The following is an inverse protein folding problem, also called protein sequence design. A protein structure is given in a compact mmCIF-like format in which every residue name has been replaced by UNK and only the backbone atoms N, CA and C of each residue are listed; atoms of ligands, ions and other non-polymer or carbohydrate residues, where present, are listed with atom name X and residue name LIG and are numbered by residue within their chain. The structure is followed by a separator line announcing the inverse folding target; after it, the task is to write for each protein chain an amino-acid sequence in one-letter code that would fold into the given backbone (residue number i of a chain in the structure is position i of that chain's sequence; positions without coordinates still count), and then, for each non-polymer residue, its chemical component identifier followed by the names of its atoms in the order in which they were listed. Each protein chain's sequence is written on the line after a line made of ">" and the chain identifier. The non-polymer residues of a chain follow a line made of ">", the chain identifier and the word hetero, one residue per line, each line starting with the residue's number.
data_IF_840985906946
#
_entry.id   IF_840985906946
#
_cell.length_a   1.000
_cell.length_b   1.000
_cell.length_c   1.000
_cell.angle_alpha   90.00
_cell.angle_beta   90.00
_cell.angle_gamma   90.00
#
_symmetry.space_group_name_H-M   'P 1'
#
loop_
_entity.id
_entity.type
_entity.pdbx_description
1 polymer ?
#
# COMPACT_ATOMS: atom_id res chain seq x y z
N UNK A 1 7.80 15.74 -15.87
CA UNK A 1 7.25 15.25 -17.11
C UNK A 1 6.33 13.94 -16.41
N UNK A 2 4.86 14.28 -16.30
CA UNK A 2 4.32 13.48 -15.74
C UNK A 2 4.67 11.79 -15.67
N UNK A 3 5.46 11.37 -14.56
CA UNK A 3 5.45 9.72 -14.68
C UNK A 3 4.28 9.04 -15.42
N UNK A 4 4.20 8.22 -16.51
CA UNK A 4 3.10 7.75 -17.14
C UNK A 4 3.05 6.31 -16.36
N UNK A 5 1.73 6.14 -16.21
CA UNK A 5 1.08 4.73 -15.80
C UNK A 5 2.18 3.83 -15.20
N UNK A 6 2.44 3.20 -15.01
CA UNK A 6 3.22 1.91 -14.91
C UNK A 6 2.53 0.48 -15.90
N UNK A 7 3.01 0.04 -16.78
CA UNK A 7 2.70 -0.68 -17.73
C UNK A 7 2.27 -1.82 -17.46
N UNK A 8 2.51 -2.26 -16.01
CA UNK A 8 2.21 -3.38 -15.42
C UNK A 8 1.82 -2.95 -13.96
N UNK A 9 -0.38 -3.88 -13.84
CA UNK A 9 0.04 -3.97 -12.75
C UNK A 9 0.20 -5.33 -11.72
N UNK A 10 1.34 -4.62 -10.81
CA UNK A 10 1.59 -5.86 -10.19
C UNK A 10 0.38 -6.50 -9.37
N UNK A 11 -0.24 -5.70 -8.87
CA UNK A 11 -0.95 -6.06 -7.82
C UNK A 11 -2.25 -7.18 -8.77
N UNK A 12 -2.82 -7.13 -9.79
CA UNK A 12 -3.31 -7.95 -10.19
C UNK A 12 -2.46 -9.37 -11.09
N UNK A 13 -1.13 -9.05 -11.61
CA UNK A 13 -0.54 -10.13 -11.86
C UNK A 13 -0.11 -10.91 -10.70
N UNK A 14 -0.04 -10.31 -9.53
CA UNK A 14 0.33 -11.15 -8.06
C UNK A 14 -0.82 -12.16 -7.50
N UNK A 15 -2.16 -11.23 -8.16
CA UNK A 15 -3.34 -11.73 -7.54
C UNK A 15 -3.85 -13.01 -8.60
N UNK A 16 -3.52 -12.77 -9.46
CA UNK A 16 -3.35 -13.83 -10.80
C UNK A 16 -2.79 -15.30 -10.71
N UNK A 17 -1.68 -15.06 -10.04
CA UNK A 17 -0.67 -16.40 -9.48
C UNK A 17 -1.12 -16.43 -8.13
N UNK A 18 -2.09 -16.17 -7.47
CA UNK A 18 -2.38 -16.24 -6.06
C UNK A 18 -1.46 -16.13 -4.99
N UNK A 19 -0.69 -15.02 -4.95
CA UNK A 19 0.43 -14.37 -4.51
C UNK A 19 0.15 -13.07 -3.35
N UNK A 20 0.41 -13.16 -2.30
CA UNK A 20 0.29 -11.74 -1.74
C UNK A 20 0.73 -10.94 -2.05
N UNK A 21 1.00 -9.38 -2.06
CA UNK A 21 1.32 -8.17 -2.26
C UNK A 21 1.55 -7.74 -1.17
N UNK A 22 2.74 -7.95 0.03
CA UNK A 22 3.23 -6.62 1.24
C UNK A 22 4.18 -6.07 0.83
N UNK A 23 3.81 -4.48 1.56
CA UNK A 23 4.68 -3.56 1.25
C UNK A 23 5.59 -2.93 2.03
N UNK A 24 6.70 -2.06 1.86
CA UNK A 24 7.29 -1.49 2.60
C UNK A 24 8.52 -0.30 2.63
N UNK A 25 8.72 0.85 2.86
CA UNK A 25 8.09 0.80 4.55
C UNK A 25 7.34 2.36 4.27
N UNK A 26 6.17 2.10 4.59
CA UNK A 26 5.28 3.70 4.60
C UNK A 26 5.87 4.12 6.16
N UNK A 27 6.16 5.51 5.35
CA UNK A 27 6.62 6.50 6.62
C UNK A 27 5.84 7.75 6.55
N UNK A 28 4.70 7.84 6.28
CA UNK A 28 3.43 8.73 6.73
C UNK A 28 2.28 8.26 6.42
N UNK A 29 0.98 9.22 7.11
CA UNK A 29 -0.48 8.60 6.53
C UNK A 29 -0.72 8.54 5.10
N UNK A 30 -0.24 9.49 4.41
CA UNK A 30 -1.05 9.86 2.87
C UNK A 30 -0.53 8.16 2.26
N UNK A 31 0.95 7.66 2.58
CA UNK A 31 1.46 6.63 1.74
C UNK A 31 0.49 5.56 2.04
N UNK A 32 0.37 5.37 3.24
CA UNK A 32 -0.30 4.49 4.23
C UNK A 32 -1.49 4.07 3.08
N UNK A 33 -2.84 5.47 3.42
CA UNK A 33 -3.98 5.38 2.95
C UNK A 33 -4.06 5.09 1.24
N UNK A 34 -2.67 5.45 1.00
CA UNK A 34 -2.60 5.51 -0.59
C UNK A 34 -2.24 3.96 -0.98
N UNK A 35 -1.26 3.07 -0.70
CA UNK A 35 -0.87 1.96 -0.29
C UNK A 35 -2.34 0.90 0.23
N UNK A 36 -3.25 1.51 1.00
CA UNK A 36 -4.88 0.65 1.46
C UNK A 36 -5.32 0.96 0.19
N UNK A 37 -5.40 1.85 -0.39
CA UNK A 37 -6.60 2.36 -1.56
C UNK A 37 -5.98 1.42 -2.73
N UNK A 38 -4.93 1.61 -2.73
CA UNK A 38 -4.83 0.45 -3.75
C UNK A 38 -4.93 -1.20 -3.99
N UNK A 39 -4.85 -1.98 -2.63
CA UNK A 39 -5.69 -2.47 -2.56
C UNK A 39 -4.51 -4.25 -2.22
N UNK A 40 -3.04 -3.33 -1.68
CA UNK A 40 -2.07 -4.27 -0.87
C UNK A 40 -2.56 -5.48 -0.21
N UNK A 41 -1.59 -6.40 0.41
CA UNK A 41 -2.73 -6.99 1.37
C UNK A 41 -2.01 -6.61 3.05
N UNK A 42 -0.74 -6.19 2.77
CA UNK A 42 -0.59 -5.87 3.67
C UNK A 42 0.66 -4.83 3.81
N UNK A 43 1.27 -3.60 5.12
CA UNK A 43 1.48 -2.36 4.82
C UNK A 43 2.89 -2.32 6.13
N UNK A 44 3.66 -2.18 6.22
CA UNK A 44 4.89 -2.58 7.33
C UNK A 44 5.00 -0.83 7.40
N UNK A 45 5.06 -0.20 8.19
CA UNK A 45 5.15 1.04 8.49
C UNK A 45 6.34 1.17 9.79
N UNK A 46 7.09 2.44 9.88
CA UNK A 46 8.56 3.07 10.66
C UNK A 46 7.69 3.31 11.91
N UNK A 47 6.13 4.50 11.56
CA UNK A 47 5.71 4.64 12.59
C UNK A 47 4.24 3.57 13.33
N UNK A 48 3.90 3.25 14.43
CA UNK A 48 2.97 2.61 14.28
C UNK A 48 1.70 3.34 14.43
N UNK A 49 0.70 3.70 14.42
CA UNK A 49 -0.74 4.06 14.10
C UNK A 49 -0.81 4.92 12.95
N UNK A 50 -0.01 5.03 11.83
CA UNK A 50 -0.50 5.60 10.45
C UNK A 50 -1.72 4.66 9.77
N UNK A 51 -2.53 3.92 10.09
CA UNK A 51 -3.40 3.30 9.64
C UNK A 51 -4.63 4.15 10.50
N UNK A 52 -4.25 5.46 11.19
CA UNK A 52 -5.90 6.04 11.70
C UNK A 52 -6.45 5.60 13.32
N UNK A 53 -6.06 4.20 13.42
CA UNK A 53 -7.15 3.85 13.98
C UNK A 53 -6.27 3.93 15.59
N UNK A 54 -5.09 4.24 16.05
CA UNK A 54 -4.66 4.43 16.62
C UNK A 54 -5.14 5.94 17.91
N UNK A 55 -6.15 7.02 17.00
CA UNK A 55 -6.61 8.07 17.46
C UNK A 55 -8.20 7.64 17.59
N UNK A 56 -8.25 6.84 18.78
CA UNK A 56 -9.96 6.63 18.71
C UNK A 56 -10.95 7.47 18.19
N UNK A 57 -11.48 6.24 17.23
CA UNK A 57 -13.01 6.75 16.95
C UNK A 57 -13.84 5.64 17.90
#
# INVERSE_FOLDING_TARGET
>A
VSAAEPEIDVLEAARAEGRAVNVWTATNWVQFDELAAAGVDGIVADYPGLSGDSSGR
#
